data_IF_612174638945
#
_entry.id   IF_612174638945
#
_cell.length_a   1.000
_cell.length_b   1.000
_cell.length_c   1.000
_cell.angle_alpha   90.00
_cell.angle_beta   90.00
_cell.angle_gamma   90.00
#
_symmetry.space_group_name_H-M   'P 1'
#
loop_
_entity.id
_entity.type
_entity.pdbx_description
1 polymer ?
#
# COMPACT_ATOMS: atom_id res chain seq x y z
N UNK A 1 29.55 -31.88 -9.18
CA UNK A 1 28.73 -31.11 -8.58
C UNK A 1 28.57 -31.81 -7.31
N UNK A 2 28.38 -31.23 -5.90
CA UNK A 2 28.73 -31.51 -4.87
C UNK A 2 27.12 -31.24 -4.21
N UNK A 3 26.93 -32.43 -3.26
CA UNK A 3 25.82 -31.99 -2.01
C UNK A 3 25.36 -30.27 -1.97
N UNK A 4 26.39 -29.64 -1.86
CA UNK A 4 25.83 -28.28 -1.35
C UNK A 4 25.93 -27.47 -2.49
N UNK A 5 26.42 -27.58 -3.40
CA UNK A 5 26.09 -27.72 -5.18
C UNK A 5 24.54 -27.67 -5.32
N UNK A 6 24.24 -28.83 -5.28
CA UNK A 6 22.32 -29.02 -5.39
C UNK A 6 21.59 -28.19 -4.73
N UNK A 7 21.93 -27.92 -3.15
CA UNK A 7 21.11 -28.03 -2.69
C UNK A 7 21.17 -26.23 -2.71
N UNK A 8 22.15 -25.70 -3.04
CA UNK A 8 22.27 -24.05 -3.46
C UNK A 8 20.90 -23.99 -4.60
N UNK A 9 21.60 -24.60 -5.54
CA UNK A 9 20.97 -24.69 -6.79
C UNK A 9 18.93 -24.33 -6.68
N UNK A 10 19.07 -25.53 -5.61
CA UNK A 10 17.14 -25.99 -4.86
C UNK A 10 16.61 -24.84 -4.72
N UNK A 11 17.50 -24.07 -3.28
CA UNK A 11 17.31 -22.81 -2.55
C UNK A 11 16.85 -22.08 -3.54
N UNK A 12 17.84 -21.47 -4.64
CA UNK A 12 17.84 -20.48 -5.53
C UNK A 12 16.69 -20.54 -6.62
N UNK A 13 16.33 -21.54 -6.94
CA UNK A 13 15.10 -22.06 -7.87
C UNK A 13 14.35 -21.95 -7.05
N UNK A 14 13.76 -22.74 -5.72
CA UNK A 14 12.09 -22.51 -5.11
C UNK A 14 12.30 -20.42 -4.70
N UNK A 15 13.44 -20.06 -4.50
CA UNK A 15 13.48 -18.53 -4.09
C UNK A 15 13.14 -17.58 -5.14
N UNK A 16 13.03 -18.03 -6.83
CA UNK A 16 12.96 -17.37 -7.97
C UNK A 16 11.27 -17.66 -7.43
N UNK A 17 11.22 -19.18 -7.84
CA UNK A 17 9.54 -19.37 -8.12
C UNK A 17 8.59 -18.80 -7.09
N UNK A 18 9.22 -18.37 -6.25
CA UNK A 18 8.13 -17.93 -5.37
C UNK A 18 8.33 -16.37 -5.41
N UNK A 19 9.02 -15.52 -5.79
CA UNK A 19 9.38 -14.48 -6.41
C UNK A 19 8.12 -14.21 -7.60
N UNK A 20 8.33 -14.78 -8.86
CA UNK A 20 7.21 -14.74 -9.74
C UNK A 20 6.10 -15.03 -8.92
N UNK A 21 5.58 -16.17 -8.39
CA UNK A 21 4.36 -16.43 -7.69
C UNK A 21 4.09 -14.70 -7.12
N UNK A 22 4.57 -14.26 -6.19
CA UNK A 22 4.59 -13.32 -5.49
C UNK A 22 4.31 -11.88 -6.09
N UNK A 23 5.25 -12.03 -7.39
CA UNK A 23 4.90 -10.94 -8.07
C UNK A 23 4.10 -11.15 -9.30
N UNK A 24 3.41 -12.28 -9.59
CA UNK A 24 1.81 -12.23 -10.79
C UNK A 24 0.83 -11.81 -9.31
N UNK A 25 0.31 -12.90 -8.46
CA UNK A 25 -0.15 -12.48 -7.20
C UNK A 25 -0.42 -10.89 -7.28
N UNK A 26 0.28 -10.17 -6.99
CA UNK A 26 0.42 -8.57 -6.83
C UNK A 26 0.01 -8.03 -7.86
N UNK A 27 0.57 -8.38 -9.30
CA UNK A 27 -0.01 -7.82 -10.45
C UNK A 27 -1.04 -8.58 -10.52
N UNK A 28 -2.01 -8.64 -9.87
CA UNK A 28 -3.72 -9.56 -10.45
C UNK A 28 -4.05 -8.47 -9.36
N UNK A 29 -3.82 -8.02 -8.21
CA UNK A 29 -4.33 -6.99 -7.45
C UNK A 29 -5.39 -5.83 -8.29
N UNK A 30 -6.74 -6.29 -7.60
CA UNK A 30 -7.54 -5.13 -8.47
C UNK A 30 -8.13 -3.77 -7.49
N UNK A 31 -8.23 -2.71 -7.46
CA UNK A 31 -9.03 -1.29 -7.44
C UNK A 31 -9.68 -1.85 -6.00
N UNK A 32 -10.59 -2.81 -6.17
CA UNK A 32 -11.59 -2.46 -5.23
C UNK A 32 -10.52 -3.78 -4.06
N UNK A 33 -9.79 -4.66 -4.10
CA UNK A 33 -8.82 -5.16 -3.19
C UNK A 33 -7.60 -4.01 -2.77
N UNK A 34 -6.92 -3.14 -3.36
CA UNK A 34 -6.28 -1.84 -3.30
C UNK A 34 -6.73 -1.40 -2.13
N UNK A 35 -8.11 -0.57 -2.35
CA UNK A 35 -8.74 0.16 -1.76
C UNK A 35 -8.80 0.54 -0.21
N UNK A 36 -9.54 -0.86 0.14
CA UNK A 36 -9.49 -0.83 1.51
C UNK A 36 -8.21 -0.50 2.44
N UNK A 37 -6.97 -1.50 1.44
CA UNK A 37 -5.36 -1.89 2.26
C UNK A 37 -5.27 -0.08 2.12
N UNK A 38 -5.56 1.14 1.36
CA UNK A 38 -4.83 2.21 0.98
C UNK A 38 -6.04 3.20 2.07
N UNK A 39 -6.75 2.79 2.23
CA UNK A 39 -7.67 3.38 3.17
C UNK A 39 -7.59 3.24 4.41
N UNK A 40 -7.20 1.86 5.07
CA UNK A 40 -6.32 1.36 6.36
C UNK A 40 -5.29 2.70 6.35
N UNK A 41 -4.26 2.47 5.87
CA UNK A 41 -3.14 3.17 5.94
C UNK A 41 -3.13 4.69 5.91
N UNK A 42 -4.17 5.58 4.93
CA UNK A 42 -4.51 6.69 5.29
C UNK A 42 -5.25 7.56 6.45
N UNK A 43 -5.92 6.08 7.50
CA UNK A 43 -6.59 5.94 8.70
C UNK A 43 -5.43 6.81 9.32
N UNK A 44 -4.12 6.11 9.48
CA UNK A 44 -3.19 6.57 10.15
C UNK A 44 -2.79 7.69 10.40
N UNK A 45 -2.69 8.71 9.75
CA UNK A 45 -2.90 10.33 9.15
C UNK A 45 -4.04 11.11 9.52
N UNK A 46 -5.61 10.16 9.21
CA UNK A 46 -6.72 11.21 9.55
C UNK A 46 -7.46 10.52 10.82
N UNK A 47 -6.98 9.60 11.57
CA UNK A 47 -7.42 9.60 12.62
C UNK A 47 -7.17 10.46 13.97
N UNK A 48 -5.70 10.85 14.03
CA UNK A 48 -5.02 12.01 14.70
C UNK A 48 -5.40 13.51 14.68
N UNK A 49 -5.75 13.30 13.37
CA UNK A 49 -6.24 14.81 12.85
C UNK A 49 -8.17 15.02 13.13
N UNK A 50 -8.51 13.95 13.28
CA UNK A 50 -10.24 13.95 13.44
C UNK A 50 -9.84 14.22 15.39
N UNK A 51 -9.20 13.05 16.17
CA UNK A 51 -8.92 13.01 17.70
C UNK A 51 -8.51 14.62 17.66
N UNK A 52 -7.57 15.38 16.75
CA UNK A 52 -7.53 16.99 17.51
C UNK A 52 -8.77 17.84 17.06
N UNK A 53 -9.91 17.32 16.68
CA UNK A 53 -10.68 18.17 15.94
C UNK A 53 -11.89 18.20 17.20
N UNK A 54 -11.52 16.68 18.01
CA UNK A 54 -12.53 16.83 18.86
C UNK A 54 -12.40 16.93 20.15
N UNK A 55 -10.96 16.95 20.68
CA UNK A 55 -10.58 17.65 21.51
C UNK A 55 -10.00 18.95 21.76
N UNK A 56 -9.32 19.22 20.86
CA UNK A 56 -9.38 20.99 20.38
C UNK A 56 -10.32 21.89 21.28
N UNK A 57 -10.49 23.67 21.46
CA UNK A 57 -11.24 24.48 21.73
C UNK A 57 -10.44 25.27 20.42
N UNK A 58 -9.60 25.13 19.90
CA UNK A 58 -9.07 26.22 18.65
C UNK A 58 -10.22 26.02 17.70
N UNK A 59 -11.15 26.88 17.06
CA UNK A 59 -11.67 26.92 15.79
C UNK A 59 -11.08 26.65 14.66
N UNK A 60 -9.90 27.22 14.63
CA UNK A 60 -8.98 27.36 13.14
C UNK A 60 -8.50 26.41 13.80
N UNK A 61 -7.67 25.38 14.39
CA UNK A 61 -7.60 24.26 14.39
C UNK A 61 -8.71 22.87 13.60
N UNK A 62 -9.45 23.08 14.19
CA UNK A 62 -10.98 22.22 13.69
C UNK A 62 -10.94 22.77 11.85
N UNK A 63 -11.09 23.46 11.60
CA UNK A 63 -11.60 24.19 10.02
C UNK A 63 -10.17 23.59 9.45
N UNK A 64 -9.03 23.61 10.03
CA UNK A 64 -7.33 22.90 8.99
C UNK A 64 -7.45 21.96 9.14
N UNK A 65 -7.89 21.12 10.43
CA UNK A 65 -8.15 19.37 10.03
C UNK A 65 -8.89 19.08 9.12
N UNK A 66 -9.91 19.56 9.41
CA UNK A 66 -10.98 18.92 7.84
C UNK A 66 -11.11 18.93 6.83
N UNK A 67 -10.22 20.32 6.87
CA UNK A 67 -9.23 20.70 4.94
C UNK A 67 -8.69 19.30 4.86
N UNK A 68 -7.40 19.07 5.86
CA UNK A 68 -6.67 18.01 5.24
C UNK A 68 -7.06 17.04 5.26
N UNK A 69 -7.99 16.43 6.20
CA UNK A 69 -8.81 15.15 6.25
C UNK A 69 -9.40 15.04 4.66
N UNK A 70 -10.24 16.21 4.15
CA UNK A 70 -11.22 16.10 2.84
C UNK A 70 -10.09 16.17 2.08
N UNK A 71 -8.93 16.99 1.82
CA UNK A 71 -7.68 17.08 0.98
C UNK A 71 -7.42 15.43 0.62
N UNK A 72 -6.96 14.90 1.84
CA UNK A 72 -6.42 13.35 1.69
C UNK A 72 -7.21 12.58 1.32
N UNK A 73 -8.51 12.46 1.18
CA UNK A 73 -9.91 11.61 1.26
C UNK A 73 -10.00 11.66 0.09
N UNK A 74 -10.02 12.68 -0.54
CA UNK A 74 -10.43 13.08 -2.43
C UNK A 74 -9.07 12.36 -2.95
N UNK A 75 -7.76 11.98 -2.41
CA UNK A 75 -6.16 11.52 -3.38
C UNK A 75 -6.47 9.92 -3.32
N UNK A 76 -7.43 9.84 -2.46
CA UNK A 76 -6.94 8.10 -1.84
C UNK A 76 -7.35 7.23 -3.65
N UNK A 77 -8.45 7.73 -4.11
CA UNK A 77 -8.50 6.59 -5.53
C UNK A 77 -7.16 7.19 -6.47
N UNK A 78 -7.00 8.36 -6.67
CA UNK A 78 -5.30 8.54 -7.54
C UNK A 78 -4.06 7.93 -7.04
N UNK A 79 -4.66 7.36 -5.30
CA UNK A 79 -3.37 6.41 -4.31
C UNK A 79 -3.34 5.18 -4.97
N UNK A 80 -4.57 5.02 -4.84
CA UNK A 80 -4.77 3.46 -5.37
C UNK A 80 -4.28 2.94 -7.13
N UNK A 81 -4.72 4.26 -7.99
CA UNK A 81 -4.28 4.27 -9.37
C UNK A 81 -2.89 3.94 -9.70
N UNK A 82 -2.32 4.84 -8.52
CA UNK A 82 -0.45 4.87 -8.51
C UNK A 82 -0.29 3.77 -8.36
N UNK A 83 -0.80 2.88 -7.11
CA UNK A 83 -0.20 1.52 -6.96
C UNK A 83 -0.34 0.44 -7.65
N UNK A 84 -1.30 0.63 -8.08
CA UNK A 84 -2.32 -0.71 -9.01
C UNK A 84 -0.59 -0.05 -10.55
N UNK A 85 -0.69 0.61 -10.89
CA UNK A 85 0.22 0.72 -12.39
C UNK A 85 1.37 0.72 -11.84
N UNK A 86 2.13 0.87 -10.26
CA UNK A 86 3.35 0.52 -9.96
C UNK A 86 3.56 -1.06 -10.17
N UNK A 87 2.40 -2.22 -9.29
CA UNK A 87 2.30 -3.02 -9.23
C UNK A 87 2.44 -4.03 -10.66
N UNK A 88 1.89 -3.31 -11.80
CA UNK A 88 1.88 -3.89 -13.08
C UNK A 88 2.95 -3.61 -13.24
N UNK A 89 3.53 -2.64 -13.53
CA UNK A 89 5.19 -2.61 -14.09
C UNK A 89 6.31 -3.88 -13.36
N UNK A 90 6.20 -4.13 -12.02
CA UNK A 90 6.90 -4.70 -10.64
C UNK A 90 7.21 -6.13 -11.79
N UNK A 91 5.83 -6.36 -12.41
CA UNK A 91 4.95 -7.71 -13.14
C UNK A 91 6.08 -7.45 -14.25
N UNK A 92 6.00 -6.24 -15.47
CA UNK A 92 6.99 -6.84 -16.54
C UNK A 92 8.52 -6.51 -16.31
N UNK A 93 9.12 -7.10 -15.36
CA UNK A 93 10.36 -6.78 -14.92
C UNK A 93 10.69 -8.18 -14.79
#
# INVERSE_FOLDING_TARGET
MTKEEILNTVVTEVTSLAKDQATSLLGSLSVDELTPLVQAQIKTITDPLEAEINTTSSVWVKIRNRLYITAINNAVTSIVASIQSGLVDLVKK
#
